data_IF_156951066511
#
_entry.id   IF_156951066511
#
_cell.length_a   1.000
_cell.length_b   1.000
_cell.length_c   1.000
_cell.angle_alpha   90.00
_cell.angle_beta   90.00
_cell.angle_gamma   90.00
#
_symmetry.space_group_name_H-M   'P 1'
#
loop_
_entity.id
_entity.type
_entity.pdbx_description
1 polymer ?
#
# COMPACT_ATOMS: atom_id res chain seq x y z
N UNK A 1 -17.55 1.36 1.30
CA UNK A 1 -17.14 -0.41 1.79
C UNK A 1 -15.76 0.16 2.69
N UNK A 2 -15.27 -0.96 3.72
CA UNK A 2 -14.36 -1.08 4.59
C UNK A 2 -12.70 -0.67 3.89
N UNK A 3 -12.88 -0.55 2.86
CA UNK A 3 -11.29 0.11 2.03
C UNK A 3 -11.74 1.59 2.24
N UNK A 4 -13.12 1.99 1.73
CA UNK A 4 -13.40 3.70 2.15
C UNK A 4 -13.16 4.36 3.31
N UNK A 5 -13.66 3.38 4.29
CA UNK A 5 -14.07 4.12 5.82
C UNK A 5 -12.18 4.14 5.90
N UNK A 6 -11.25 3.20 5.63
CA UNK A 6 -9.89 3.34 5.96
C UNK A 6 -9.51 4.09 5.32
N UNK A 7 -9.91 4.87 4.10
CA UNK A 7 -9.18 5.72 3.86
C UNK A 7 -9.91 7.18 4.39
N UNK A 8 -10.79 7.33 5.37
CA UNK A 8 -11.63 8.31 5.57
C UNK A 8 -10.92 8.42 6.74
N UNK A 9 -10.27 7.13 7.52
CA UNK A 9 -9.60 6.97 8.66
C UNK A 9 -8.02 8.10 8.70
N UNK A 10 -7.51 7.11 7.40
CA UNK A 10 -6.21 7.54 7.25
C UNK A 10 -5.84 9.03 7.03
N UNK A 11 -6.94 10.18 5.71
CA UNK A 11 -7.47 11.15 6.29
C UNK A 11 -7.22 11.81 7.36
N UNK A 12 -7.84 11.24 8.05
CA UNK A 12 -7.94 11.69 10.06
C UNK A 12 -6.79 11.51 10.69
N UNK A 13 -5.92 11.01 10.09
CA UNK A 13 -4.33 10.74 10.86
C UNK A 13 -4.90 9.09 11.83
N UNK A 14 -6.27 9.12 11.61
CA UNK A 14 -6.88 7.48 12.81
C UNK A 14 -5.94 6.42 12.36
N UNK A 15 -4.99 6.22 12.43
CA UNK A 15 -4.04 5.13 11.43
C UNK A 15 -4.42 3.59 12.42
N UNK A 16 -4.70 3.69 13.49
CA UNK A 16 -5.48 2.76 14.07
C UNK A 16 -6.50 2.41 13.68
N UNK A 17 -7.63 2.82 13.41
CA UNK A 17 -8.71 2.43 12.74
C UNK A 17 -8.61 2.40 11.34
N UNK A 18 -8.18 3.24 10.48
CA UNK A 18 -7.61 2.57 9.53
C UNK A 18 -7.50 1.36 8.78
N UNK A 19 -6.04 1.00 10.14
CA UNK A 19 -5.19 -0.08 9.66
C UNK A 19 -6.53 -1.34 10.21
N UNK A 20 -7.45 -0.99 11.24
CA UNK A 20 -8.25 -2.36 11.31
C UNK A 20 -9.09 -2.26 9.87
N UNK A 21 -9.80 -1.21 9.49
CA UNK A 21 -10.92 -1.16 8.19
C UNK A 21 -10.04 -1.89 7.30
N UNK A 22 -8.55 -1.68 7.17
CA UNK A 22 -8.49 -2.51 5.64
C UNK A 22 -7.94 -3.98 5.86
N UNK A 23 -7.52 -4.13 7.17
CA UNK A 23 -7.52 -5.07 7.81
C UNK A 23 -8.92 -6.32 7.25
N UNK A 24 -10.15 -5.82 7.48
CA UNK A 24 -11.57 -6.13 8.08
C UNK A 24 -11.72 -6.62 6.26
N UNK A 25 -10.91 -5.48 5.48
CA UNK A 25 -11.52 -5.34 3.98
C UNK A 25 -10.92 -6.86 2.75
N UNK A 26 -9.12 -6.67 3.88
CA UNK A 26 -8.35 -8.21 3.61
C UNK A 26 -9.22 -9.44 4.20
N UNK A 27 -9.66 -9.67 5.24
CA UNK A 27 -10.36 -10.49 5.70
C UNK A 27 -11.58 -11.59 4.42
N UNK A 28 -12.54 -10.60 4.13
CA UNK A 28 -13.31 -10.67 3.34
C UNK A 28 -12.98 -10.83 2.01
N UNK A 29 -12.07 -10.69 1.40
CA UNK A 29 -11.34 -10.04 0.49
C UNK A 29 -9.73 -10.07 -0.10
N UNK A 30 -9.02 -11.64 0.83
CA UNK A 30 -7.48 -11.66 0.68
C UNK A 30 -6.46 -10.78 -0.13
N UNK A 31 -7.11 -10.73 -1.35
CA UNK A 31 -6.34 -10.54 -2.64
C UNK A 31 -6.85 -9.17 -3.20
N UNK A 32 -7.83 -8.41 -1.98
CA UNK A 32 -7.95 -6.86 -2.54
C UNK A 32 -6.96 -6.00 -2.72
N UNK A 33 -6.52 -5.34 -3.67
CA UNK A 33 -5.57 -5.05 -4.18
C UNK A 33 -5.49 -3.29 -3.39
N UNK A 34 -6.70 -2.97 -3.66
CA UNK A 34 -6.85 -1.53 -2.61
C UNK A 34 -6.09 -1.30 -1.46
N UNK A 35 -7.02 -2.32 -0.87
CA UNK A 35 -6.51 -2.27 0.70
C UNK A 35 -5.44 -2.70 1.37
N UNK A 36 -4.51 -3.64 0.46
CA UNK A 36 -3.14 -3.40 0.58
C UNK A 36 -2.33 -2.42 0.37
N UNK A 37 -2.75 -2.09 -1.28
CA UNK A 37 -1.90 -0.35 -1.80
C UNK A 37 -2.00 0.47 -0.35
N UNK A 38 -3.29 0.64 -0.10
CA UNK A 38 -3.98 1.55 0.70
C UNK A 38 -2.68 1.60 2.39
N UNK A 39 -2.63 0.00 2.76
CA UNK A 39 -2.03 0.00 3.62
C UNK A 39 -0.30 0.47 3.49
N UNK A 40 -0.26 0.30 1.71
CA UNK A 40 0.88 0.64 1.71
C UNK A 40 1.56 2.08 1.94
N UNK A 41 0.50 2.72 1.58
CA UNK A 41 0.62 4.45 1.51
C UNK A 41 0.20 4.67 3.07
N UNK A 42 -0.24 4.23 3.65
CA UNK A 42 -0.38 4.47 5.57
C UNK A 42 0.78 4.11 6.08
N UNK A 43 1.44 3.01 5.75
CA UNK A 43 2.97 3.15 6.59
C UNK A 43 3.57 3.62 5.87
N UNK A 44 3.43 3.89 4.81
CA UNK A 44 4.69 5.10 4.21
C UNK A 44 4.11 6.32 4.82
N UNK A 45 3.35 6.92 5.27
CA UNK A 45 3.44 8.15 6.23
C UNK A 45 3.44 8.43 7.50
N UNK A 46 3.59 6.81 8.05
CA UNK A 46 3.77 6.46 9.42
C UNK A 46 5.46 6.45 9.42
N UNK A 47 6.22 6.53 8.42
CA UNK A 47 7.79 6.31 8.46
C UNK A 47 8.14 4.67 8.14
N UNK A 48 7.14 3.68 8.31
CA UNK A 48 7.40 2.46 8.81
C UNK A 48 7.43 1.63 7.54
N UNK A 49 9.02 2.27 6.37
CA UNK A 49 8.90 1.72 5.00
C UNK A 49 8.77 0.52 5.24
N UNK A 50 9.12 -0.71 6.03
CA UNK A 50 9.23 -2.05 6.16
C UNK A 50 7.80 -2.67 5.88
N UNK A 51 7.19 -1.89 6.73
CA UNK A 51 5.50 -2.39 6.64
C UNK A 51 4.56 -2.02 5.20
N UNK A 52 5.32 -0.41 4.62
CA UNK A 52 4.70 -0.20 3.19
C UNK A 52 5.07 -1.06 2.21
N UNK A 53 6.58 -1.64 2.23
CA UNK A 53 7.03 -2.43 1.23
C UNK A 53 6.40 -3.61 0.97
N UNK A 54 6.14 -4.14 2.08
CA UNK A 54 5.44 -5.63 2.54
C UNK A 54 4.26 -5.77 1.73
N UNK A 55 2.78 -5.06 2.78
CA UNK A 55 1.66 -4.63 1.42
C UNK A 55 1.88 -3.80 0.02
N UNK A 56 2.76 -3.08 -0.60
CA UNK A 56 3.02 -2.93 -1.79
C UNK A 56 3.78 -4.03 -2.57
N UNK A 57 4.52 -4.88 -2.01
CA UNK A 57 4.97 -6.27 -2.92
C UNK A 57 3.66 -7.33 -2.99
N UNK A 58 2.42 -7.15 -1.93
CA UNK A 58 1.14 -8.07 -2.21
C UNK A 58 0.06 -7.41 -3.22
N UNK A 59 0.19 -5.97 -3.17
CA UNK A 59 -0.60 -5.22 -3.99
C UNK A 59 -0.01 -5.57 -5.69
N UNK A 60 1.20 -5.37 -5.71
CA UNK A 60 1.67 -5.92 -7.20
C UNK A 60 1.89 -7.02 -7.29
N UNK A 61 2.13 -8.15 -6.80
CA UNK A 61 1.62 -9.58 -6.91
C UNK A 61 -0.40 -9.87 -6.91
N UNK A 62 -0.61 -9.37 -6.67
CA UNK A 62 -2.03 -9.25 -7.20
C UNK A 62 -2.38 -8.74 -8.18
N UNK A 63 -2.16 -7.30 -8.81
CA UNK A 63 -1.80 -5.85 -9.89
C UNK A 63 -0.45 -5.90 -9.89
N UNK A 64 0.31 -6.08 -11.14
CA UNK A 64 1.29 -5.65 -11.60
C UNK A 64 1.50 -4.34 -11.83
N UNK A 65 0.21 -3.57 -11.86
CA UNK A 65 -0.15 -2.30 -12.57
C UNK A 65 0.58 -1.47 -11.09
N UNK A 66 0.11 -2.29 -10.08
CA UNK A 66 0.11 -1.53 -8.49
C UNK A 66 1.22 -0.50 -9.18
N UNK A 67 2.77 -1.04 -9.13
CA UNK A 67 4.43 -0.44 -9.05
C UNK A 67 4.16 0.74 -10.05
N UNK A 68 2.94 1.13 -11.05
CA UNK A 68 2.99 2.53 -11.63
C UNK A 68 2.30 3.04 -11.29
N UNK A 69 1.06 2.79 -10.38
CA UNK A 69 0.58 4.01 -9.26
C UNK A 69 1.41 4.61 -7.96
N UNK A 70 2.39 3.05 -7.77
CA UNK A 70 3.05 3.57 -6.75
C UNK A 70 4.27 4.22 -6.58
N UNK A 71 4.59 4.30 -8.17
CA UNK A 71 6.27 5.16 -8.85
C UNK A 71 5.54 7.36 -8.78
N UNK A 72 4.30 7.07 -8.97
CA UNK A 72 3.43 8.24 -9.23
C UNK A 72 2.79 9.06 -7.93
N UNK A 73 3.00 7.99 -6.42
CA UNK A 73 2.14 8.15 -5.71
C UNK A 73 2.72 9.23 -4.61
N UNK A 74 2.85 10.50 -3.63
CA UNK A 74 3.49 11.28 -2.99
C UNK A 74 3.63 10.43 -1.47
N UNK A 75 3.11 9.57 -1.14
CA UNK A 75 2.67 9.17 -0.16
C UNK A 75 3.75 7.90 -0.01
N UNK A 76 4.08 7.26 -1.35
CA UNK A 76 5.31 6.36 -1.32
C UNK A 76 6.69 6.73 -1.83
N UNK A 77 6.72 8.29 -2.00
CA UNK A 77 8.19 8.61 -2.32
C UNK A 77 8.97 8.18 -1.15
N UNK A 78 9.30 7.99 0.18
CA UNK A 78 9.98 7.45 1.17
C UNK A 78 10.24 6.40 0.52
N UNK A 79 9.84 5.70 0.00
CA UNK A 79 10.00 4.52 -0.79
C UNK A 79 11.50 4.14 -1.70
N UNK A 80 11.07 5.38 -2.72
CA UNK A 80 11.56 5.48 -4.14
C UNK A 80 13.29 5.51 -3.85
N UNK A 81 13.80 5.31 -2.68
CA UNK A 81 15.16 5.20 -2.27
C UNK A 81 15.86 3.96 -1.96
N UNK A 82 14.72 2.77 -1.37
CA UNK A 82 14.97 1.45 -0.96
C UNK A 82 15.52 0.75 -2.38
N UNK A 83 16.55 0.21 -2.20
CA UNK A 83 17.44 -0.86 -2.92
C UNK A 83 16.02 -2.10 -2.93
N UNK A 84 15.08 -2.83 -2.72
CA UNK A 84 14.14 -3.40 -2.86
C UNK A 84 13.29 -2.85 -4.04
N UNK A 85 12.71 -1.49 -3.64
CA UNK A 85 11.98 -0.23 -4.34
C UNK A 85 12.48 -0.58 -6.04
N UNK A 86 13.72 0.00 -5.81
CA UNK A 86 14.30 0.22 -7.30
C UNK A 86 14.53 -1.48 -7.93
N UNK A 87 14.40 -2.38 -7.26
CA UNK A 87 14.64 -3.64 -8.09
C UNK A 87 12.88 -3.64 -8.62
N UNK A 88 11.75 -3.62 -8.00
CA UNK A 88 10.71 -3.86 -8.75
C UNK A 88 10.62 -3.23 -9.41
N UNK A 89 10.61 -1.76 -9.62
CA UNK A 89 10.73 -1.21 -10.68
C UNK A 89 11.22 -1.24 -12.41
N UNK A 90 12.48 -1.84 -11.76
CA UNK A 90 12.86 -2.02 -13.33
C UNK A 90 12.78 -4.14 -13.83
N UNK A 91 11.56 -4.36 -12.96
CA UNK A 91 11.11 -5.79 -13.31
C UNK A 91 10.26 -5.52 -14.52
N UNK A 92 10.63 -6.39 -15.99
CA UNK A 92 10.07 -5.85 -17.14
C UNK A 92 8.99 -6.27 -16.82
N UNK A 93 7.77 -5.56 -17.51
CA UNK A 93 6.86 -6.47 -17.37
C UNK A 93 6.61 -7.30 -18.52
N UNK A 94 6.26 -8.89 -18.12
CA UNK A 94 6.26 -10.02 -19.48
C UNK A 94 4.93 -9.76 -19.73
#
# INVERSE_FOLDING_TARGET
SLNNLGVIFMQQNKYREAIASFNDALDKQSNYVDAHYNLACLYARKNDTKNSMHFLKKAIGFNPEAIQWAIRDNDLKTLANLPEFKKLVQVPKK
#
